data_IF_782961508711
#
_entry.id   IF_782961508711
#
_cell.length_a   1.000
_cell.length_b   1.000
_cell.length_c   1.000
_cell.angle_alpha   90.00
_cell.angle_beta   90.00
_cell.angle_gamma   90.00
#
_symmetry.space_group_name_H-M   'P 1'
#
loop_
_entity.id
_entity.type
_entity.pdbx_description
1 polymer ?
#
# COMPACT_ATOMS: atom_id res chain seq x y z
N UNK A 1 -16.89 17.66 30.43
CA UNK A 1 -16.71 17.58 28.67
C UNK A 1 -15.41 17.16 28.71
N UNK A 2 -15.02 16.53 28.37
CA UNK A 2 -12.87 16.20 28.06
C UNK A 2 -13.20 17.04 27.06
N UNK A 3 -11.98 18.33 26.67
CA UNK A 3 -11.31 19.04 26.36
C UNK A 3 -10.20 18.00 25.67
N UNK A 4 -10.12 17.07 24.65
CA UNK A 4 -9.22 16.35 24.20
C UNK A 4 -8.20 17.27 23.13
N UNK A 5 -6.92 17.56 23.70
CA UNK A 5 -6.06 18.40 22.79
C UNK A 5 -5.86 18.02 21.64
N UNK A 6 -6.34 18.97 20.70
CA UNK A 6 -5.75 19.05 19.34
C UNK A 6 -4.78 18.62 18.92
N UNK A 7 -3.87 18.30 19.90
CA UNK A 7 -2.19 17.13 19.25
C UNK A 7 -2.59 15.49 19.37
N UNK A 8 -3.55 15.50 20.11
CA UNK A 8 -4.28 13.99 20.67
C UNK A 8 -5.17 13.54 19.22
N UNK A 9 -6.48 14.45 18.82
CA UNK A 9 -7.06 14.59 17.76
C UNK A 9 -6.04 14.07 16.54
N UNK A 10 -4.77 14.94 16.37
CA UNK A 10 -3.94 14.54 15.34
C UNK A 10 -3.74 13.17 15.57
N UNK A 11 -3.05 12.88 16.73
CA UNK A 11 -2.29 11.73 16.86
C UNK A 11 -3.70 10.28 16.82
N UNK A 12 -4.34 10.27 17.12
CA UNK A 12 -5.82 9.22 16.89
C UNK A 12 -6.19 9.39 15.64
N UNK A 13 -5.93 10.33 14.25
CA UNK A 13 -6.23 10.34 13.28
C UNK A 13 -4.74 9.44 12.49
N UNK A 14 -3.82 10.21 13.02
CA UNK A 14 -2.67 9.39 12.44
C UNK A 14 -3.00 7.73 12.49
N UNK A 15 -3.13 7.61 13.76
CA UNK A 15 -3.13 5.94 14.07
C UNK A 15 -4.37 5.31 12.85
N UNK A 16 -5.36 6.12 13.41
CA UNK A 16 -6.62 5.41 12.57
C UNK A 16 -6.14 5.45 10.84
N UNK A 17 -5.39 6.26 10.03
CA UNK A 17 -4.81 6.39 8.96
C UNK A 17 -3.56 5.23 8.88
N UNK A 18 -2.76 4.78 9.69
CA UNK A 18 -2.07 3.81 9.94
C UNK A 18 -2.49 2.53 9.62
N UNK A 19 -3.74 2.23 10.66
CA UNK A 19 -4.43 0.91 10.79
C UNK A 19 -5.48 0.83 9.85
N UNK A 20 -5.57 1.72 8.80
CA UNK A 20 -6.31 1.66 7.44
C UNK A 20 -4.99 0.88 6.80
N UNK A 21 -4.60 1.85 6.83
CA UNK A 21 -2.67 0.87 5.83
C UNK A 21 -2.68 -0.24 5.69
N UNK A 22 -2.43 -0.88 7.20
CA UNK A 22 -2.31 -2.33 7.37
C UNK A 22 -3.48 -3.17 7.40
N UNK A 23 -4.85 -2.61 7.51
CA UNK A 23 -5.84 -3.37 7.24
C UNK A 23 -6.09 -3.26 5.58
N UNK A 24 -5.83 -2.45 4.40
CA UNK A 24 -5.69 -2.65 3.56
C UNK A 24 -4.44 -3.48 2.54
N UNK A 25 -3.45 -3.53 3.77
CA UNK A 25 -2.38 -4.53 3.53
C UNK A 25 -2.43 -6.03 3.22
N UNK A 26 -2.96 -6.17 4.61
CA UNK A 26 -3.79 -7.53 5.01
C UNK A 26 -4.70 -8.28 3.84
N UNK A 27 -5.59 -6.88 3.24
CA UNK A 27 -6.94 -7.69 2.79
C UNK A 27 -5.98 -8.01 1.23
N UNK A 28 -4.74 -7.48 0.66
CA UNK A 28 -3.75 -7.42 -0.63
C UNK A 28 -3.49 -8.60 -0.56
N UNK A 29 -2.85 -9.10 0.70
CA UNK A 29 -2.43 -10.60 1.15
C UNK A 29 -3.44 -11.76 1.13
N UNK A 30 -4.68 -11.15 0.97
CA UNK A 30 -5.58 -12.72 0.56
C UNK A 30 -6.29 -12.50 -0.50
N UNK A 31 -6.10 -11.32 -1.17
CA UNK A 31 -6.60 -11.57 -2.58
C UNK A 31 -5.00 -12.10 -3.32
N UNK A 32 -3.94 -11.53 -3.26
CA UNK A 32 -2.68 -12.28 -3.84
C UNK A 32 -2.81 -13.96 -3.36
N UNK A 33 -3.16 -14.85 -2.25
CA UNK A 33 -3.51 -15.91 -2.11
C UNK A 33 -4.09 -16.49 -3.21
N UNK A 34 -5.41 -15.78 -3.30
CA UNK A 34 -6.83 -16.29 -4.59
C UNK A 34 -6.16 -16.08 -5.65
N UNK A 35 -4.93 -15.09 -6.13
CA UNK A 35 -4.92 -15.07 -7.74
C UNK A 35 -3.45 -16.12 -8.10
N UNK A 36 -2.98 -16.12 -6.85
CA UNK A 36 -1.40 -17.08 -6.88
C UNK A 36 -2.48 -18.66 -7.15
N UNK A 37 -3.44 -18.77 -6.20
CA UNK A 37 -3.75 -20.27 -6.77
C UNK A 37 -4.71 -19.93 -8.30
N UNK A 38 -5.24 -19.13 -8.76
CA UNK A 38 -5.73 -19.12 -10.65
C UNK A 38 -4.43 -19.14 -11.30
N UNK A 39 -3.27 -18.16 -11.23
CA UNK A 39 -2.22 -18.55 -11.74
C UNK A 39 -1.59 -19.51 -11.81
N UNK A 40 -1.77 -20.20 -10.84
CA UNK A 40 -1.01 -21.99 -11.06
C UNK A 40 -1.95 -22.69 -11.82
N UNK A 41 -3.44 -22.56 -11.46
CA UNK A 41 -4.27 -23.12 -11.95
C UNK A 41 -4.12 -23.16 -13.91
N UNK A 42 -4.15 -21.81 -13.94
CA UNK A 42 -4.48 -21.52 -15.33
C UNK A 42 -2.55 -21.68 -16.29
N UNK A 43 -1.85 -22.18 -15.51
CA UNK A 43 -0.05 -22.61 -15.82
C UNK A 43 -0.54 -24.12 -16.08
N UNK A 44 -1.02 -24.55 -15.56
CA UNK A 44 -1.21 -26.04 -15.21
C UNK A 44 -2.16 -26.67 -16.84
N UNK A 45 -3.36 -25.51 -17.06
CA UNK A 45 -3.91 -25.82 -17.70
C UNK A 45 -3.36 -25.57 -19.33
N UNK A 46 -2.19 -24.84 -19.40
CA UNK A 46 -1.52 -24.10 -20.32
C UNK A 46 -0.70 -25.16 -20.57
N UNK A 47 -0.13 -26.13 -19.49
CA UNK A 47 1.04 -27.10 -20.22
C UNK A 47 0.13 -28.35 -20.56
N UNK A 48 -1.31 -28.71 -19.69
CA UNK A 48 -2.16 -29.74 -20.00
C UNK A 48 -2.62 -29.40 -21.55
N UNK A 49 -2.94 -28.63 -22.11
CA UNK A 49 -3.38 -28.63 -23.32
C UNK A 49 -2.66 -28.05 -23.94
N UNK A 50 -1.37 -28.43 -23.71
CA UNK A 50 -0.18 -28.44 -24.96
C UNK A 50 0.02 -27.28 -25.77
N UNK A 51 0.29 -26.14 -24.68
CA UNK A 51 0.21 -24.67 -24.62
C UNK A 51 -1.05 -24.19 -25.46
N UNK A 52 -2.02 -24.46 -25.58
CA UNK A 52 -3.08 -24.00 -26.46
C UNK A 52 -3.42 -22.84 -25.63
N UNK A 53 -3.75 -22.58 -24.37
CA UNK A 53 -4.42 -21.79 -23.68
C UNK A 53 -3.88 -20.68 -23.06
N UNK A 54 -2.83 -20.30 -23.93
CA UNK A 54 -1.94 -19.38 -23.56
C UNK A 54 -1.90 -17.32 -23.19
N UNK A 55 -3.38 -17.49 -23.88
CA UNK A 55 -3.92 -15.69 -23.00
C UNK A 55 -4.34 -15.85 -22.20
N UNK A 56 -5.17 -16.94 -21.45
CA UNK A 56 -6.09 -17.42 -19.94
C UNK A 56 -4.45 -16.90 -19.42
N UNK A 57 -3.68 -18.12 -19.64
CA UNK A 57 -2.20 -17.61 -18.47
C UNK A 57 -1.69 -16.77 -18.59
N UNK A 58 -1.87 -15.63 -19.67
CA UNK A 58 -1.20 -14.48 -19.74
C UNK A 58 -1.92 -13.49 -19.01
N UNK A 59 -3.19 -13.39 -18.93
CA UNK A 59 -4.26 -12.73 -18.07
C UNK A 59 -4.18 -13.38 -16.61
N UNK A 60 -3.89 -14.27 -16.27
CA UNK A 60 -3.90 -14.89 -14.71
C UNK A 60 -2.44 -13.96 -14.48
N UNK A 61 -1.07 -14.86 -14.94
CA UNK A 61 0.18 -14.10 -15.02
C UNK A 61 0.01 -12.56 -14.26
N UNK A 62 -0.10 -11.44 -15.30
CA UNK A 62 -0.68 -10.15 -15.63
C UNK A 62 -1.55 -9.37 -13.75
N UNK A 63 -2.35 -10.23 -14.04
CA UNK A 63 -3.09 -9.81 -12.62
C UNK A 63 -2.76 -9.85 -11.45
N UNK A 64 -1.85 -11.48 -11.29
CA UNK A 64 -1.42 -11.63 -10.35
C UNK A 64 -0.09 -10.79 -9.87
N UNK A 65 0.64 -10.46 -11.20
CA UNK A 65 1.83 -9.39 -11.04
C UNK A 65 1.68 -7.94 -10.17
N UNK A 66 -0.05 -7.66 -11.20
CA UNK A 66 -0.05 -6.26 -10.85
C UNK A 66 -0.53 -6.03 -9.51
N UNK A 67 -1.42 -6.99 -8.40
CA UNK A 67 -1.07 -7.13 -7.55
C UNK A 67 -0.66 -7.62 -6.47
N UNK A 68 0.63 -8.31 -7.20
CA UNK A 68 2.29 -8.25 -5.93
C UNK A 68 2.69 -6.93 -5.82
N UNK A 69 2.55 -6.51 -7.37
CA UNK A 69 3.07 -4.93 -7.37
C UNK A 69 2.39 -4.10 -6.06
N UNK A 70 1.14 -3.63 -6.30
CA UNK A 70 0.31 -3.38 -5.16
C UNK A 70 0.47 -3.27 -3.69
N UNK A 71 0.66 -4.79 -3.16
CA UNK A 71 1.24 -5.62 -1.71
C UNK A 71 2.40 -5.06 -1.53
N UNK A 72 2.96 -5.00 -2.03
CA UNK A 72 4.58 -4.47 -2.52
C UNK A 72 4.67 -3.17 -1.71
N UNK A 73 4.10 -2.00 -2.82
CA UNK A 73 4.37 -1.08 -2.24
C UNK A 73 3.60 -0.21 -1.18
N UNK A 74 2.11 -1.24 -0.47
CA UNK A 74 1.60 -1.22 0.55
C UNK A 74 2.72 -1.44 1.87
N UNK A 75 3.39 -2.44 1.76
CA UNK A 75 4.56 -3.29 2.78
C UNK A 75 5.47 -2.27 3.01
N UNK A 76 6.25 -1.33 1.72
CA UNK A 76 7.11 -0.52 1.64
C UNK A 76 7.04 0.46 2.41
N UNK A 77 5.28 1.19 2.44
CA UNK A 77 5.04 2.21 2.91
C UNK A 77 4.86 2.11 4.31
N UNK A 78 4.28 0.99 4.50
CA UNK A 78 4.20 0.24 5.87
C UNK A 78 5.91 0.62 6.76
N UNK A 79 6.82 0.05 5.64
CA UNK A 79 7.97 -0.23 6.86
C UNK A 79 8.62 1.31 6.91
N UNK A 80 8.47 2.20 6.26
CA UNK A 80 9.06 3.32 6.23
C UNK A 80 8.02 4.26 7.29
N UNK A 81 6.82 4.26 7.34
CA UNK A 81 5.83 4.88 7.84
C UNK A 81 6.12 4.38 9.79
N UNK A 82 6.63 3.29 9.86
CA UNK A 82 7.01 2.60 11.07
C UNK A 82 7.94 3.15 11.73
N UNK A 83 8.75 3.32 11.40
CA UNK A 83 10.36 3.95 11.70
C UNK A 83 10.23 5.60 12.14
N UNK A 84 8.73 6.14 12.16
CA UNK A 84 8.13 7.27 12.70
C UNK A 84 7.61 7.22 13.66
N UNK A 85 6.69 6.01 13.97
CA UNK A 85 6.53 5.25 14.96
C UNK A 85 7.07 5.28 16.61
N UNK A 86 6.74 5.55 17.76
CA UNK A 86 7.13 5.67 18.74
C UNK A 86 6.91 4.46 19.58
N UNK A 87 7.13 4.06 20.58
CA UNK A 87 7.25 2.97 21.21
C UNK A 87 5.38 2.68 21.94
N UNK A 88 4.51 3.86 22.24
CA UNK A 88 3.82 4.05 22.62
C UNK A 88 2.51 4.20 21.16
N UNK A 89 3.10 4.28 20.04
CA UNK A 89 2.17 4.10 18.93
C UNK A 89 2.21 5.28 18.23
N UNK A 90 2.52 6.37 18.84
CA UNK A 90 2.59 7.94 18.55
C UNK A 90 3.30 8.29 17.26
N UNK A 91 3.27 9.51 16.54
CA UNK A 91 4.22 9.97 15.18
C UNK A 91 4.43 11.39 15.84
N UNK A 92 5.57 11.43 17.02
CA UNK A 92 6.12 12.93 16.94
C UNK A 92 6.83 13.50 15.92
N UNK A 93 7.44 13.04 14.68
CA UNK A 93 7.68 13.57 13.96
C UNK A 93 6.55 13.43 12.32
N UNK A 94 5.27 13.65 12.57
CA UNK A 94 4.72 13.20 11.32
C UNK A 94 4.66 14.01 10.57
N UNK A 95 5.07 15.54 10.54
CA UNK A 95 5.23 16.51 9.48
C UNK A 95 6.77 15.84 8.60
N UNK A 96 8.06 15.09 9.12
CA UNK A 96 9.01 14.88 8.70
C UNK A 96 8.16 13.31 7.89
N UNK A 97 7.77 12.79 8.43
CA UNK A 97 7.02 11.57 7.78
C UNK A 97 6.27 11.81 6.74
N UNK A 98 5.39 12.66 6.35
CA UNK A 98 4.44 13.60 5.69
C UNK A 98 5.49 13.69 4.27
N UNK A 99 6.68 14.30 4.60
CA UNK A 99 7.89 14.91 3.35
C UNK A 99 7.99 14.09 2.88
N UNK A 100 8.78 13.04 3.69
CA UNK A 100 8.89 11.74 3.06
C UNK A 100 8.69 11.24 2.46
N UNK A 101 7.16 11.03 2.52
CA UNK A 101 6.24 9.93 1.35
C UNK A 101 6.08 11.11 0.21
N UNK A 102 6.19 12.31 0.94
CA UNK A 102 5.92 13.18 -0.94
C UNK A 102 6.81 13.35 -2.06
N UNK A 103 8.59 13.23 -0.86
CA UNK A 103 9.87 13.12 -1.92
C UNK A 103 9.75 11.89 -2.64
N UNK A 104 9.98 10.82 -2.12
CA UNK A 104 9.90 9.83 -2.23
C UNK A 104 8.28 9.66 -4.00
N UNK A 105 7.25 9.95 -3.41
CA UNK A 105 6.46 9.70 -4.28
C UNK A 105 6.47 10.38 -5.62
N UNK A 106 7.53 11.63 -5.44
CA UNK A 106 8.08 12.72 -6.82
C UNK A 106 9.10 11.68 -7.43
N UNK A 107 10.08 10.79 -6.50
CA UNK A 107 10.82 10.31 -6.99
C UNK A 107 10.83 8.95 -7.79
N UNK A 108 9.17 8.31 -7.50
CA UNK A 108 9.33 7.70 -8.37
C UNK A 108 8.02 8.05 -9.51
N UNK A 109 7.86 9.53 -9.39
CA UNK A 109 7.46 10.18 -11.09
C UNK A 109 8.61 10.48 -12.14
N UNK A 110 9.58 10.66 -11.57
CA UNK A 110 11.14 11.13 -12.19
C UNK A 110 11.36 9.58 -12.32
N UNK A 111 11.26 8.50 -12.23
CA UNK A 111 11.13 7.28 -12.84
C UNK A 111 10.50 6.58 -13.52
N UNK A 112 9.14 7.39 -13.52
CA UNK A 112 8.04 6.77 -14.54
C UNK A 112 7.38 5.69 -14.04
N UNK A 113 7.54 5.46 -12.58
CA UNK A 113 6.68 4.44 -11.92
C UNK A 113 5.76 5.07 -11.66
N UNK A 114 4.45 5.24 -12.25
CA UNK A 114 3.37 6.38 -11.81
C UNK A 114 2.86 5.61 -11.35
N UNK A 115 2.42 3.92 -11.34
CA UNK A 115 1.60 3.09 -10.19
C UNK A 115 1.86 3.43 -8.84
N UNK A 116 3.17 3.31 -8.68
CA UNK A 116 3.78 2.92 -7.19
C UNK A 116 3.40 4.87 -6.89
N UNK A 117 3.93 6.06 -7.67
CA UNK A 117 3.40 7.13 -7.54
C UNK A 117 1.91 7.56 -6.94
N UNK A 118 0.85 6.81 -7.63
CA UNK A 118 -0.48 7.33 -7.23
C UNK A 118 -0.86 6.76 -6.13
N UNK A 119 -0.25 5.19 -5.90
CA UNK A 119 -0.94 4.63 -4.30
C UNK A 119 0.00 5.66 -3.17
N UNK A 120 1.39 6.08 -3.36
CA UNK A 120 2.21 6.32 -2.29
C UNK A 120 1.22 8.10 -2.36
N UNK A 121 0.47 8.42 -3.44
CA UNK A 121 0.12 10.03 -3.25
C UNK A 121 -1.27 9.71 -2.54
N UNK A 122 -2.33 8.73 -2.81
CA UNK A 122 -3.21 8.41 -2.10
C UNK A 122 -2.96 8.31 -0.55
N UNK A 123 -2.00 7.41 -0.49
CA UNK A 123 -1.74 8.02 1.06
C UNK A 123 -1.62 9.39 1.44
N UNK A 124 -0.77 10.10 1.00
CA UNK A 124 0.14 10.89 1.78
C UNK A 124 -1.37 11.94 1.53
N UNK A 125 -2.50 12.07 0.40
CA UNK A 125 -3.55 12.88 0.85
C UNK A 125 -3.83 12.32 2.40
N UNK A 126 -4.33 11.43 2.29
CA UNK A 126 -5.21 10.91 3.73
C UNK A 126 -3.79 11.22 5.26
N UNK A 127 -2.45 11.26 4.43
CA UNK A 127 -1.95 11.88 6.31
C UNK A 127 -2.19 13.29 5.96
N UNK A 128 -2.00 13.98 4.85
CA UNK A 128 -2.04 15.73 5.20
C UNK A 128 -3.16 16.19 5.17
N UNK A 129 -4.56 15.42 4.91
CA UNK A 129 -5.71 16.41 5.32
C UNK A 129 -6.07 16.61 7.19
N UNK A 130 -5.15 16.13 7.64
CA UNK A 130 -4.61 16.48 9.19
C UNK A 130 -3.76 17.77 9.76
N UNK A 131 -3.06 18.06 8.69
CA UNK A 131 -2.47 19.72 8.66
C UNK A 131 -3.52 20.75 8.38
N UNK A 132 -4.43 20.38 7.69
CA UNK A 132 -5.49 21.54 7.43
C UNK A 132 -6.55 21.63 8.61
N UNK A 133 -6.43 21.69 9.54
CA UNK A 133 -7.03 21.67 10.86
C UNK A 133 -6.48 22.23 12.00
#
# INVERSE_FOLDING_TARGET
MSIISKETEIQERLSSVYDALKSTKEQLRNELSVLRERYEDACLHHIESGFQKEQVWIQESDNHHRKYLEYDIHNFLLDIISDYRDLDGYFPEYSLMVNNIEELMFAYVNEEKYEVAAILKQWLNRFKIIDSI
#
